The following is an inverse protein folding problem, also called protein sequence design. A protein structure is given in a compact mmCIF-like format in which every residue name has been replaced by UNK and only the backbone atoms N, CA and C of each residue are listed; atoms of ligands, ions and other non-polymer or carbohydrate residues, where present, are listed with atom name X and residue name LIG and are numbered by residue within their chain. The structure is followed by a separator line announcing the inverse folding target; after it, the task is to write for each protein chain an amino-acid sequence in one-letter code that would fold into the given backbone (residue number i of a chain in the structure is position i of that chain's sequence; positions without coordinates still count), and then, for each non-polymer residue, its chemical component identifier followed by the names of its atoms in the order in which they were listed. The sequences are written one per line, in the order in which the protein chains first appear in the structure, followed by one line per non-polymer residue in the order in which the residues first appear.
data_IF_696627634113
#
_entry.id   IF_696627634113
#
_cell.length_a   1.000
_cell.length_b   1.000
_cell.length_c   1.000
_cell.angle_alpha   90.00
_cell.angle_beta   90.00
_cell.angle_gamma   90.00
#
_symmetry.space_group_name_H-M   'P 1'
#
loop_
_entity.id
_entity.type
_entity.pdbx_description
1 polymer ?
#
# COMPACT_ATOMS: atom_id res chain seq x y z
N UNK A 1 -6.69 -21.65 -16.41
CA UNK A 1 -5.16 -21.15 -15.84
C UNK A 1 -5.84 -20.00 -15.13
N UNK A 2 -5.30 -20.19 -14.18
CA UNK A 2 -5.85 -18.82 -13.31
C UNK A 2 -5.11 -17.10 -13.71
N UNK A 3 -6.42 -16.45 -13.21
CA UNK A 3 -6.04 -14.88 -14.02
C UNK A 3 -5.01 -14.21 -13.86
N UNK A 4 -4.15 -13.16 -14.54
CA UNK A 4 -3.46 -12.42 -14.15
C UNK A 4 -4.14 -10.76 -14.10
N UNK A 5 -3.94 -10.23 -12.84
CA UNK A 5 -3.92 -8.55 -12.58
C UNK A 5 -2.83 -7.90 -12.21
N UNK A 6 -3.12 -6.96 -13.04
CA UNK A 6 -1.66 -6.04 -12.96
C UNK A 6 -2.36 -4.73 -12.34
N UNK A 7 -1.52 -4.25 -11.14
CA UNK A 7 -1.92 -3.35 -10.25
C UNK A 7 -1.05 -2.31 -9.91
N UNK A 8 -1.12 -0.56 -9.56
CA UNK A 8 -0.17 -0.31 -8.80
C UNK A 8 -0.41 0.29 -7.68
N UNK A 9 0.45 0.47 -7.28
CA UNK A 9 0.41 1.07 -5.93
C UNK A 9 1.35 2.41 -5.30
N UNK A 10 1.39 3.34 -4.38
CA UNK A 10 2.62 4.61 -3.73
C UNK A 10 3.62 3.95 -2.84
N UNK A 11 5.18 3.57 -3.48
CA UNK A 11 5.94 3.09 -2.51
C UNK A 11 6.59 4.45 -1.33
N UNK A 12 6.94 3.80 -0.66
CA UNK A 12 7.53 4.57 0.28
C UNK A 12 8.10 5.55 0.01
N UNK A 13 9.20 5.59 -0.72
CA UNK A 13 10.20 6.73 -1.73
C UNK A 13 9.24 7.86 -2.29
N UNK A 14 7.95 7.59 -2.67
CA UNK A 14 7.15 8.13 -3.17
C UNK A 14 7.05 9.83 -2.95
N UNK A 15 7.38 9.83 -1.73
CA UNK A 15 7.68 11.38 -1.04
C UNK A 15 8.99 11.17 -0.11
N UNK A 16 9.52 12.75 -0.36
CA UNK A 16 10.72 13.60 0.31
C UNK A 16 10.48 12.50 1.80
N UNK A 17 9.55 12.70 2.54
CA UNK A 17 9.26 11.94 4.16
C UNK A 17 9.55 10.93 3.74
N UNK A 18 8.82 10.22 3.12
CA UNK A 18 8.63 8.50 2.78
C UNK A 18 10.52 7.90 3.11
N UNK A 19 11.11 8.69 1.77
CA UNK A 19 12.25 8.63 1.52
C UNK A 19 13.37 8.80 2.74
N UNK A 20 13.40 9.77 4.31
CA UNK A 20 13.87 9.71 4.75
C UNK A 20 13.50 8.81 6.02
N UNK A 21 11.95 8.02 5.68
CA UNK A 21 11.50 7.15 6.75
C UNK A 21 12.23 5.90 6.25
N UNK A 22 12.41 5.51 5.40
CA UNK A 22 13.37 3.95 4.36
C UNK A 22 14.18 4.55 5.01
N UNK A 23 15.25 5.43 4.86
CA UNK A 23 16.78 5.31 5.86
C UNK A 23 16.79 5.39 7.34
N UNK A 24 15.98 6.40 8.01
CA UNK A 24 15.40 6.11 9.08
C UNK A 24 15.15 4.73 10.03
N UNK A 25 14.68 4.18 9.27
CA UNK A 25 14.25 3.01 9.81
C UNK A 25 14.56 1.40 9.11
N UNK A 26 15.36 2.07 8.04
CA UNK A 26 16.19 0.96 7.45
C UNK A 26 14.94 -0.43 6.57
N UNK A 27 14.14 0.22 6.28
CA UNK A 27 12.56 -0.18 5.70
C UNK A 27 12.87 0.00 3.90
N UNK A 28 12.68 -0.67 3.34
CA UNK A 28 12.44 -0.74 1.79
C UNK A 28 12.44 -0.06 1.24
N UNK A 29 12.69 1.02 0.45
CA UNK A 29 12.26 1.51 -0.42
C UNK A 29 10.71 2.20 -1.03
N UNK A 30 11.09 0.90 -1.64
CA UNK A 30 9.95 0.32 -2.32
C UNK A 30 8.51 -0.74 -2.05
N UNK A 31 8.58 -0.54 -0.25
CA UNK A 31 6.93 -1.22 0.12
C UNK A 31 6.05 -0.25 -0.33
N UNK A 32 5.00 -0.70 0.49
CA UNK A 32 3.85 0.41 0.15
C UNK A 32 3.85 1.57 1.34
N UNK A 33 3.80 2.56 0.59
CA UNK A 33 3.76 3.95 1.94
C UNK A 33 2.23 4.11 3.01
N UNK A 34 1.44 3.34 3.00
CA UNK A 34 0.35 3.63 3.80
C UNK A 34 0.80 3.13 5.38
N UNK A 35 -0.11 3.57 6.53
CA UNK A 35 0.12 3.14 7.56
C UNK A 35 -0.40 1.52 7.76
N UNK A 36 -1.24 0.95 6.93
CA UNK A 36 -1.57 -0.28 7.01
C UNK A 36 -1.22 -0.59 4.93
N UNK A 37 0.03 -1.32 5.27
CA UNK A 37 0.93 -1.56 4.13
C UNK A 37 -0.05 -2.47 2.91
N UNK A 38 -0.24 -1.96 2.03
CA UNK A 38 -1.50 -2.29 0.96
C UNK A 38 -0.56 -2.17 -0.69
N UNK A 39 -0.09 -3.10 -1.24
CA UNK A 39 -0.32 -4.32 -0.20
C UNK A 39 0.99 -4.83 1.13
N UNK A 40 1.03 -5.56 1.72
CA UNK A 40 1.93 -6.08 2.46
C UNK A 40 2.81 -6.93 1.63
N UNK A 41 4.17 -6.83 1.43
CA UNK A 41 5.36 -7.67 0.85
C UNK A 41 6.21 -8.01 2.08
N UNK A 42 6.39 -7.64 3.20
CA UNK A 42 7.11 -7.57 4.14
C UNK A 42 6.74 -9.06 5.24
N UNK A 43 5.41 -9.79 5.37
CA UNK A 43 4.98 -10.72 5.86
C UNK A 43 5.80 -12.22 4.66
N UNK A 44 6.22 -13.42 4.78
CA UNK A 44 6.57 -14.34 4.57
C UNK A 44 5.27 -14.62 3.63
N UNK A 45 4.15 -14.66 4.10
CA UNK A 45 3.08 -14.57 2.99
C UNK A 45 2.44 -13.26 2.78
N UNK A 46 2.74 -12.78 1.71
CA UNK A 46 2.14 -11.18 1.65
C UNK A 46 1.08 -11.36 1.43
N UNK A 47 0.71 -10.16 1.60
CA UNK A 47 -1.26 -9.96 2.12
C UNK A 47 -1.70 -8.50 1.17
N UNK A 48 -2.94 -9.11 0.91
CA UNK A 48 -3.55 -7.98 -0.71
C UNK A 48 -5.23 -8.05 0.48
N UNK A 49 -5.69 -6.67 0.62
CA UNK A 49 -6.85 -6.52 1.11
C UNK A 49 -7.59 -5.65 -0.10
N UNK A 50 -8.88 -5.60 0.10
CA UNK A 50 -9.84 -4.91 -0.60
C UNK A 50 -9.63 -3.40 -0.30
N UNK A 51 -9.24 -3.19 1.20
CA UNK A 51 -8.91 -1.98 1.55
C UNK A 51 -8.38 -0.37 1.61
N UNK A 52 -7.87 -0.83 0.23
CA UNK A 52 -7.43 0.26 -1.03
C UNK A 52 -8.66 0.42 -2.29
N UNK A 53 -8.71 -0.81 -2.31
CA UNK A 53 -9.24 -0.68 -3.91
C UNK A 53 -10.77 -1.08 -4.17
N UNK A 54 -11.56 -1.74 -2.62
CA UNK A 54 -13.06 -2.64 -2.78
C UNK A 54 -12.91 -2.98 -3.64
N UNK A 55 -13.81 -3.53 -4.32
CA UNK A 55 -14.38 -4.36 -5.49
C UNK A 55 -13.24 -4.79 -6.62
N UNK A 56 -12.32 -3.50 -6.96
CA UNK A 56 -11.65 -3.76 -7.75
C UNK A 56 -10.52 -4.50 -8.08
N UNK A 57 -10.00 -4.51 -6.68
CA UNK A 57 -8.53 -5.87 -6.67
C UNK A 57 -8.80 -7.04 -5.58
N UNK A 58 -8.95 -7.05 -4.78
CA UNK A 58 -9.09 -8.29 -3.58
C UNK A 58 -10.18 -9.30 -3.66
N UNK A 59 -11.15 -9.17 -4.39
CA UNK A 59 -12.46 -9.32 -4.10
C UNK A 59 -12.86 -9.91 -5.57
N UNK A 60 -11.92 -10.10 -6.58
CA UNK A 60 -12.12 -10.69 -8.05
C UNK A 60 -10.72 -11.54 -8.21
N UNK A 61 -9.80 -11.81 -6.97
CA UNK A 61 -8.78 -12.99 -6.85
C UNK A 61 -9.53 -13.93 -6.14
N UNK A 62 -8.91 -15.19 -6.91
CA UNK A 62 -8.76 -16.37 -6.11
C UNK A 62 -7.67 -17.36 -6.28
N UNK A 63 -8.10 -18.58 -5.24
CA UNK A 63 -6.63 -19.32 -5.32
C UNK A 63 -6.05 -19.97 -6.44
N UNK A 64 -4.73 -19.67 -6.71
CA UNK A 64 -4.46 -19.85 -8.15
C UNK A 64 -3.77 -18.66 -9.09
N UNK A 65 -4.97 -17.74 -8.91
CA UNK A 65 -4.75 -16.85 -9.74
C UNK A 65 -2.99 -16.01 -9.63
N UNK A 66 -2.80 -14.94 -10.62
CA UNK A 66 -1.68 -13.71 -10.25
C UNK A 66 -1.59 -12.49 -10.08
N UNK A 67 -1.14 -12.17 -9.60
CA UNK A 67 -1.09 -10.30 -9.23
C UNK A 67 0.39 -9.62 -9.61
N UNK A 68 0.13 -8.67 -10.55
CA UNK A 68 1.92 -8.10 -10.85
C UNK A 68 1.77 -6.54 -9.74
N UNK A 69 2.52 -6.20 -9.44
CA UNK A 69 2.60 -4.97 -8.73
C UNK A 69 3.78 -3.89 -9.47
N UNK A 70 3.16 -3.04 -9.17
CA UNK A 70 4.04 -1.80 -10.30
C UNK A 70 4.41 -0.52 -9.05
N UNK A 71 4.90 0.34 -9.27
CA UNK A 71 4.64 1.45 -8.36
C UNK A 71 3.85 2.31 -9.78
N UNK A 72 3.07 3.34 -9.06
CA UNK A 72 3.29 4.56 -9.99
C UNK A 72 4.05 4.96 -10.73
N UNK A 73 3.80 5.24 -11.99
CA UNK A 73 4.51 6.08 -12.62
C UNK A 73 5.19 7.39 -12.03
N UNK A 74 6.76 7.58 -11.95
CA UNK A 74 7.35 8.78 -11.89
C UNK A 74 8.50 8.34 -11.56
N UNK A 75 9.83 9.54 -11.39
CA UNK A 75 11.16 9.69 -11.85
C UNK A 75 11.98 9.38 -10.18
N UNK A 76 11.50 7.89 -9.62
CA UNK A 76 12.55 7.85 -8.72
C UNK A 76 13.38 8.22 -8.40
N UNK A 77 14.30 8.23 -9.31
CA UNK A 77 16.27 8.18 -9.13
C UNK A 77 16.61 8.78 -9.81
N UNK A 78 15.50 10.34 -10.42
CA UNK A 78 16.07 11.15 -10.95
C UNK A 78 17.02 10.97 -12.46
N UNK A 79 16.55 9.81 -13.55
CA UNK A 79 17.35 9.71 -14.59
C UNK A 79 16.31 10.29 -15.52
N UNK A 80 15.58 11.29 -14.93
CA UNK A 80 15.08 12.13 -16.74
C UNK A 80 13.94 11.58 -17.13
N UNK A 81 13.54 10.48 -16.78
CA UNK A 81 12.29 10.06 -16.97
C UNK A 81 11.09 9.19 -16.39
N UNK A 82 10.02 9.67 -16.53
CA UNK A 82 8.87 8.71 -14.97
C UNK A 82 8.50 7.22 -15.76
N UNK A 83 9.01 6.62 -14.73
CA UNK A 83 8.96 5.07 -15.48
C UNK A 83 7.85 4.20 -13.69
N UNK A 84 7.81 3.07 -14.28
CA UNK A 84 7.54 2.12 -13.55
C UNK A 84 8.45 1.65 -12.83
N UNK A 85 8.30 0.81 -11.95
CA UNK A 85 9.03 -0.32 -10.83
C UNK A 85 8.47 -1.44 -10.74
N UNK A 86 8.85 -2.48 -11.18
CA UNK A 86 8.08 -4.03 -10.87
C UNK A 86 8.45 -4.23 -9.76
N UNK A 87 7.88 -4.56 -8.61
CA UNK A 87 8.33 -4.68 -7.71
C UNK A 87 7.73 -6.08 -7.11
N UNK A 88 6.94 -6.14 -7.52
CA UNK A 88 6.36 -7.88 -6.87
C UNK A 88 5.58 -8.86 -8.05
N UNK A 89 5.44 -10.26 -7.89
CA UNK A 89 4.57 -11.17 -8.78
C UNK A 89 4.30 -11.91 -7.85
N UNK A 90 2.67 -11.98 -7.60
CA UNK A 90 2.39 -12.76 -6.00
C UNK A 90 1.44 -13.80 -6.94
N UNK A 91 1.45 -14.99 -6.58
CA UNK A 91 0.52 -16.38 -6.88
C UNK A 91 -0.62 -16.08 -5.80
N UNK A 92 -1.51 -15.80 -5.56
CA UNK A 92 -3.12 -16.14 -4.73
C UNK A 92 -3.12 -17.45 -3.66
N UNK A 93 -2.57 -17.78 -2.48
CA UNK A 93 -2.61 -18.93 -2.20
C UNK A 93 -3.74 -19.17 -1.35
N UNK A 94 -4.23 -18.42 -0.79
CA UNK A 94 -5.54 -18.21 -0.12
C UNK A 94 -6.44 -16.87 0.08
N UNK A 95 -7.55 -17.41 -0.18
CA UNK A 95 -8.77 -16.31 0.12
C UNK A 95 -9.49 -16.38 1.86
N UNK A 96 -9.57 -14.98 2.15
CA UNK A 96 -10.64 -15.41 3.55
C UNK A 96 -11.49 -14.31 3.15
N UNK A 97 -12.32 -15.02 3.78
CA UNK A 97 -13.85 -13.87 3.54
C UNK A 97 -13.74 -12.63 4.51
N UNK A 98 -13.24 -12.55 6.42
CA UNK A 98 -12.91 -11.85 7.02
C UNK A 98 -11.24 -11.77 7.37
N UNK A 99 -11.03 -10.42 7.74
CA UNK A 99 -9.65 -10.47 8.72
C UNK A 99 -9.45 -11.55 10.08
N UNK A 100 -10.58 -11.59 10.51
CA UNK A 100 -10.19 -12.71 11.75
C UNK A 100 -9.89 -13.92 11.40
N UNK A 101 -10.11 -14.65 10.77
CA UNK A 101 -10.01 -15.87 9.60
C UNK A 101 -8.29 -15.75 9.50
N UNK A 102 -8.27 -14.79 8.72
CA UNK A 102 -7.00 -14.51 8.12
C UNK A 102 -5.81 -14.59 9.45
N UNK A 103 -6.49 -13.85 10.41
CA UNK A 103 -5.50 -13.71 11.64
C UNK A 103 -5.35 -15.08 12.03
N UNK A 104 -6.65 -15.78 11.73
CA UNK A 104 -6.52 -17.31 12.74
C UNK A 104 -5.48 -18.16 12.32
N UNK A 105 -5.47 -17.77 10.82
CA UNK A 105 -4.23 -18.74 9.63
C UNK A 105 -2.82 -17.96 10.05
N UNK A 106 -2.44 -16.86 9.94
CA UNK A 106 -0.98 -16.13 10.85
C UNK A 106 -0.66 -16.77 11.94
N UNK A 107 -1.34 -16.99 12.86
CA UNK A 107 -1.40 -17.38 14.07
C UNK A 107 -0.65 -18.51 14.44
N UNK A 108 -1.91 -19.81 14.15
CA UNK A 108 -2.03 -21.04 13.40
C UNK A 108 -0.39 -21.44 12.70
N UNK A 109 0.15 -20.82 11.89
CA UNK A 109 1.45 -20.97 11.27
C UNK A 109 2.08 -20.47 11.76
N UNK A 110 2.42 -19.76 12.61
CA UNK A 110 3.41 -19.34 13.71
C UNK A 110 3.98 -17.98 12.81
N UNK A 111 3.28 -17.20 12.06
CA UNK A 111 3.68 -16.57 11.18
C UNK A 111 3.01 -14.75 11.51
N UNK A 112 3.74 -13.56 12.12
CA UNK A 112 3.51 -12.42 12.32
C UNK A 112 2.26 -12.02 11.20
N UNK A 113 1.38 -11.72 12.24
CA UNK A 113 0.17 -10.99 11.65
C UNK A 113 0.33 -9.57 10.97
N UNK A 114 0.25 -9.50 9.36
CA UNK A 114 0.87 -8.33 8.69
C UNK A 114 0.02 -6.91 9.09
N UNK A 115 0.61 -5.57 9.32
CA UNK A 115 -0.26 -4.77 9.49
C UNK A 115 -1.42 -4.45 9.13
N UNK A 116 -2.05 -4.32 7.82
CA UNK A 116 -2.77 -4.92 7.20
C UNK A 116 -4.15 -5.99 7.26
N UNK A 117 -3.65 -6.82 8.16
CA UNK A 117 -4.88 -7.75 8.96
C UNK A 117 -5.85 -6.72 9.37
N UNK A 118 -6.62 -6.31 9.86
CA UNK A 118 -7.49 -5.24 10.81
C UNK A 118 -8.05 -6.15 11.58
N UNK A 119 -7.61 -6.45 13.04
CA UNK A 119 -7.96 -7.09 14.08
C UNK A 119 -7.95 -6.28 15.13
N UNK A 120 -8.52 -6.48 16.41
CA UNK A 120 -8.25 -6.01 17.28
C UNK A 120 -7.22 -6.16 17.90
N UNK A 121 -6.02 -5.66 18.61
CA UNK A 121 -4.77 -5.77 18.80
C UNK A 121 -3.77 -5.82 18.11
N UNK A 122 -4.09 -6.01 16.86
CA UNK A 122 -2.98 -5.04 15.52
C UNK A 122 -3.19 -3.74 15.44
N UNK A 123 -2.15 -3.10 16.03
CA UNK A 123 -1.64 -1.71 15.35
C UNK A 123 -1.42 -1.39 14.42
N UNK A 124 -1.86 -0.10 13.48
CA UNK A 124 -1.16 0.45 12.78
C UNK A 124 0.30 0.47 12.67
N UNK A 125 1.50 0.92 11.41
CA UNK A 125 2.21 1.57 11.50
C UNK A 125 2.58 3.15 11.93
N UNK A 126 3.75 2.98 12.62
CA UNK A 126 3.48 4.76 13.12
C UNK A 126 3.87 6.22 11.99
N UNK A 127 3.51 6.80 12.01
CA UNK A 127 3.29 8.35 10.88
C UNK A 127 4.80 8.23 10.48
N UNK A 128 5.72 8.26 10.90
CA UNK A 128 7.25 8.28 10.99
C UNK A 128 7.21 7.19 10.07
N UNK A 129 6.77 6.05 10.07
CA UNK A 129 7.27 4.76 9.08
C UNK A 129 6.51 4.55 7.77
N UNK A 130 5.60 5.52 7.68
CA UNK A 130 5.06 5.60 5.83
C UNK A 130 5.60 6.86 5.16
N UNK A 131 4.93 7.06 4.08
CA UNK A 131 4.92 8.14 3.21
C UNK A 131 4.65 9.39 3.56
N UNK A 132 3.73 10.07 4.85
CA UNK A 132 3.81 10.79 5.57
C UNK A 132 2.36 11.52 4.80
N UNK A 133 2.11 12.66 4.74
CA UNK A 133 1.08 13.58 3.96
C UNK A 133 1.48 14.38 3.37
N UNK A 134 0.86 15.19 2.22
CA UNK A 134 1.70 16.55 1.54
C UNK A 134 2.33 17.28 2.46
N UNK A 135 3.35 17.32 1.33
CA UNK A 135 4.93 18.08 1.95
C UNK A 135 4.36 19.01 2.94
N UNK A 136 3.55 20.04 2.66
CA UNK A 136 3.85 21.27 3.21
C UNK A 136 3.27 20.91 4.29
N UNK A 137 1.82 19.94 4.60
CA UNK A 137 1.10 19.61 6.13
C UNK A 137 2.05 18.93 6.87
N UNK A 138 3.12 18.21 6.24
CA UNK A 138 4.53 17.59 7.18
C UNK A 138 5.54 18.52 7.33
N UNK A 139 5.33 19.46 7.04
CA UNK A 139 6.48 20.75 7.14
C UNK A 139 5.61 21.23 8.76
N UNK A 140 4.44 21.87 8.28
CA UNK A 140 4.56 22.43 9.39
C UNK A 140 3.92 21.34 10.67
N UNK A 141 3.78 19.84 10.76
CA UNK A 141 3.72 19.10 11.88
C UNK A 141 4.99 19.33 12.45
N UNK A 142 6.27 18.92 11.08
CA UNK A 142 7.32 18.80 11.73
C UNK A 142 7.69 19.77 12.18
N UNK A 143 7.22 21.35 12.23
CA UNK A 143 7.85 22.28 13.18
C UNK A 143 7.58 23.07 14.33
N UNK A 144 6.81 22.18 14.81
CA UNK A 144 5.95 22.45 16.08
C UNK A 144 7.04 21.67 17.37
N UNK A 145 6.64 21.82 18.69
CA UNK A 145 6.88 21.63 19.64
C UNK A 145 6.91 19.55 19.78
N UNK A 146 8.04 18.78 20.58
CA UNK A 146 7.24 17.67 20.50
C UNK A 146 6.19 17.27 21.22
N UNK A 147 5.74 17.88 21.87
CA UNK A 147 4.23 17.38 22.39
C UNK A 147 3.11 17.75 21.45
N UNK A 148 3.12 18.80 21.17
CA UNK A 148 2.00 19.61 20.14
C UNK A 148 2.15 18.48 18.67
N UNK A 149 3.40 18.12 17.99
CA UNK A 149 3.80 17.45 17.12
C UNK A 149 3.10 15.91 17.01
N UNK A 150 3.40 15.14 18.42
CA UNK A 150 2.75 13.75 18.85
C UNK A 150 1.71 13.84 19.04
N UNK A 151 0.94 15.02 18.82
CA UNK A 151 -0.26 14.74 19.38
C UNK A 151 -1.19 15.35 18.23
N UNK A 152 -0.59 15.94 17.16
CA UNK A 152 -1.42 15.52 15.83
C UNK A 152 -0.89 14.82 15.24
N UNK A 153 0.35 13.85 15.00
CA UNK A 153 0.52 13.33 14.54
C UNK A 153 -0.09 11.79 15.06
N UNK A 154 -0.47 11.52 16.14
CA UNK A 154 -1.42 10.18 16.84
C UNK A 154 -2.78 10.25 16.50
N UNK A 155 -3.27 12.09 16.03
CA UNK A 155 -4.69 12.13 16.12
C UNK A 155 -4.62 11.63 14.68
N UNK A 156 -3.84 11.99 13.17
CA UNK A 156 -4.15 11.93 12.00
C UNK A 156 -3.98 10.22 11.95
N UNK A 157 -3.07 9.53 12.29
CA UNK A 157 -2.74 7.90 12.91
C UNK A 157 -4.16 7.25 12.91
N UNK A 158 -4.94 8.14 13.68
CA UNK A 158 -6.27 7.28 14.54
C UNK A 158 -7.34 7.61 13.72
N UNK A 159 -7.12 8.80 12.99
CA UNK A 159 -8.21 9.24 11.89
C UNK A 159 -8.08 8.36 10.30
N UNK A 160 -6.83 7.97 10.00
CA UNK A 160 -6.20 7.26 8.75
C UNK A 160 -6.59 5.83 9.31
N UNK A 161 -6.32 5.03 10.00
CA UNK A 161 -6.63 3.80 10.92
C UNK A 161 -8.29 3.37 10.47
N UNK A 162 -8.98 4.73 11.71
CA UNK A 162 -10.42 4.28 11.08
C UNK A 162 -11.24 4.53 9.62
N UNK A 163 -10.56 5.18 9.29
CA UNK A 163 -10.97 4.78 7.57
C UNK A 163 -10.58 3.62 6.94
N UNK A 164 -9.89 3.15 7.80
CA UNK A 164 -9.28 1.49 7.03
C UNK A 164 -10.53 -0.01 7.55
N UNK A 165 -10.65 0.52 9.48
CA UNK A 165 -11.77 0.44 9.79
C UNK A 165 -12.81 0.57 9.05
N UNK A 166 -13.20 1.35 8.30
CA UNK A 166 -14.77 1.34 8.36
C UNK A 166 -14.80 0.56 6.35
N UNK A 167 -13.95 0.59 5.89
CA UNK A 167 -13.90 -0.48 4.98
C UNK A 167 -14.10 -1.65 5.10
N UNK A 168 -13.38 -2.31 6.09
CA UNK A 168 -13.09 -3.74 6.58
C UNK A 168 -15.25 -4.07 5.88
N UNK A 169 -15.65 -3.24 6.82
CA UNK A 169 -17.14 -3.73 7.16
C UNK A 169 -17.97 -3.31 5.23
N UNK A 170 -17.50 -3.12 4.39
CA UNK A 170 -17.62 -2.92 3.45
C UNK A 170 -17.01 -4.17 2.41
N UNK A 171 -15.90 -4.19 2.74
CA UNK A 171 -14.60 -4.90 1.93
C UNK A 171 -14.25 -5.95 2.77
N UNK A 172 -14.62 -6.55 3.40
CA UNK A 172 -13.64 -7.79 4.20
C UNK A 172 -12.89 -8.08 3.96
N UNK A 173 -13.21 -8.96 2.42
CA UNK A 173 -11.89 -10.23 1.63
C UNK A 173 -10.19 -9.61 2.25
N UNK A 174 -9.37 -11.04 2.56
CA UNK A 174 -8.30 -10.67 2.76
C UNK A 174 -8.04 -12.02 1.92
N UNK A 175 -6.46 -11.88 1.65
CA UNK A 175 -6.25 -12.56 0.57
C UNK A 175 -4.27 -12.52 1.23
N UNK A 176 -4.07 -13.69 1.05
CA UNK A 176 -2.63 -14.36 1.28
C UNK A 176 -1.77 -14.79 -0.04
N UNK A 177 -0.49 -14.45 0.10
CA UNK A 177 -0.15 -15.07 -1.07
C UNK A 177 1.28 -15.78 -0.84
N UNK A 178 1.71 -16.45 -2.50
CA UNK A 178 2.76 -16.97 -2.44
C UNK A 178 3.72 -16.13 -3.24
N UNK A 179 5.03 -15.55 -2.68
CA UNK A 179 6.18 -15.09 -3.93
C UNK A 179 6.26 -15.51 -4.54
N UNK A 180 5.74 -15.22 -6.13
CA UNK A 180 7.14 -15.68 -7.34
C UNK A 180 8.41 -14.80 -7.81
N UNK A 181 8.01 -13.44 -7.34
CA UNK A 181 9.08 -12.43 -7.74
C UNK A 181 9.14 -11.17 -6.31
N UNK A 182 9.80 -10.89 -5.62
CA UNK A 182 9.97 -9.68 -5.01
C UNK A 182 11.16 -8.94 -5.05
N UNK A 183 11.17 -7.76 -5.40
CA UNK A 183 12.13 -7.04 -5.10
C UNK A 183 12.10 -5.72 -4.43
N UNK A 184 12.22 -5.31 -3.71
CA UNK A 184 12.07 -3.70 -2.72
C UNK A 184 13.18 -3.03 -2.38
N UNK A 185 14.28 -3.11 -3.10
CA UNK A 185 15.36 -2.04 -3.15
C UNK A 185 15.71 -1.19 -4.09
N UNK A 186 16.01 -2.64 -4.83
CA UNK A 186 16.33 -1.71 -6.73
C UNK A 186 15.28 -2.73 -7.50
N UNK A 187 13.84 -2.67 -7.57
CA UNK A 187 13.06 -3.25 -8.55
C UNK A 187 13.25 -2.91 -9.91
N UNK A 188 13.22 -3.70 -10.75
CA UNK A 188 13.37 -3.48 -12.42
C UNK A 188 12.54 -2.78 -12.57
N UNK A 189 13.68 -1.27 -13.61
CA UNK A 189 12.68 -0.04 -14.34
C UNK A 189 11.74 -1.03 -15.19
N UNK A 190 10.43 -0.02 -15.53
CA UNK A 190 9.95 -0.52 -16.69
C UNK A 190 9.60 0.80 -17.64
N UNK A 191 9.57 0.80 -18.50
CA UNK A 191 9.68 2.08 -19.20
C UNK A 191 8.11 1.95 -19.87
N UNK A 192 7.70 3.32 -20.75
CA UNK A 192 6.33 2.84 -21.58
C UNK A 192 6.47 1.70 -22.65
N UNK A 193 7.65 2.13 -22.95
CA UNK A 193 7.77 1.21 -24.08
C UNK A 193 7.91 -0.50 -23.72
N UNK A 194 8.12 -0.73 -22.33
CA UNK A 194 8.48 -1.83 -22.17
C UNK A 194 7.13 -2.69 -22.04
N UNK A 195 5.95 -1.72 -21.23
CA UNK A 195 4.65 -2.22 -20.86
C UNK A 195 3.98 -2.17 -22.63
N UNK A 196 3.91 -1.31 -23.46
CA UNK A 196 4.12 -1.87 -25.01
C UNK A 196 4.09 -3.27 -25.32
N UNK A 197 5.59 -2.90 -25.41
CA UNK A 197 6.16 -4.24 -26.00
C UNK A 197 5.40 -5.99 -25.08
N UNK A 198 5.49 -5.64 -24.25
CA UNK A 198 4.84 -6.96 -23.45
C UNK A 198 3.53 -6.93 -23.54
N UNK A 199 2.29 -5.76 -23.51
CA UNK A 199 1.03 -6.04 -23.43
C UNK A 199 0.35 -5.97 -24.44
N UNK A 200 1.03 -4.97 -25.55
CA UNK A 200 0.52 -4.22 -26.56
C UNK A 200 -0.17 -3.07 -26.26
N UNK A 201 -0.38 -2.66 -24.89
CA UNK A 201 -0.53 -1.37 -24.73
C UNK A 201 -0.37 -0.75 -23.53
N UNK A 202 -0.21 0.12 -23.33
CA UNK A 202 -0.14 0.16 -21.62
C UNK A 202 -1.74 -0.36 -20.90
N UNK A 203 -1.34 -0.60 -19.86
CA UNK A 203 -2.39 -1.36 -19.34
C UNK A 203 -2.99 -0.10 -18.17
N UNK A 204 -3.80 0.21 -18.47
CA UNK A 204 -4.62 1.24 -17.63
C UNK A 204 -4.99 0.71 -16.09
N UNK A 205 -4.05 1.15 -15.16
CA UNK A 205 -4.09 0.57 -13.96
C UNK A 205 -4.98 1.63 -12.40
N UNK A 206 -6.01 1.38 -12.03
CA UNK A 206 -6.29 2.19 -11.20
C UNK A 206 -5.38 2.73 -10.58
N UNK A 207 -5.32 3.94 -9.80
CA UNK A 207 -5.05 4.19 -8.39
C UNK A 207 -6.23 4.89 -7.81
N UNK A 208 -6.00 4.25 -6.73
CA UNK A 208 -7.54 4.64 -5.91
C UNK A 208 -6.95 5.99 -5.57
N UNK A 209 -7.65 7.11 -5.99
CA UNK A 209 -7.76 8.71 -5.92
C UNK A 209 -7.62 9.09 -4.23
N UNK A 210 -6.40 9.42 -3.90
CA UNK A 210 -6.65 9.72 -2.04
C UNK A 210 -7.99 10.73 -2.18
N UNK A 211 -8.58 11.18 -0.92
CA UNK A 211 -9.35 11.74 -0.63
C UNK A 211 -9.65 13.50 -1.48
N UNK A 212 -8.46 14.10 -1.94
CA UNK A 212 -7.96 15.30 -2.78
C UNK A 212 -9.21 16.02 -2.89
N UNK A 213 -10.09 15.38 -3.88
CA UNK A 213 -11.18 16.24 -4.43
C UNK A 213 -12.63 16.00 -3.62
N UNK A 214 -12.26 15.34 -2.41
CA UNK A 214 -13.15 15.49 -1.15
C UNK A 214 -13.34 16.58 -0.41
N UNK A 215 -11.55 16.86 0.11
CA UNK A 215 -11.51 18.39 1.05
C UNK A 215 -12.17 19.49 0.35
N UNK A 216 -12.29 19.70 -1.02
CA UNK A 216 -12.40 20.66 -1.74
C UNK A 216 -13.80 21.33 -1.81
N UNK A 217 -15.11 20.15 -1.60
CA UNK A 217 -15.94 20.22 -1.46
C UNK A 217 -16.61 20.59 -0.27
N UNK A 218 -16.62 20.85 0.55
CA UNK A 218 -16.75 20.72 2.00
C UNK A 218 -16.21 22.63 2.68
N UNK A 219 -15.68 23.27 1.71
CA UNK A 219 -15.00 24.45 1.90
C UNK A 219 -15.88 26.00 1.63
N UNK A 220 -16.96 25.18 0.66
CA UNK A 220 -17.99 26.44 0.55
C UNK A 220 -19.61 26.17 0.76
N UNK A 221 -20.27 25.89 1.94
CA UNK A 221 -21.40 26.16 1.82
C UNK A 221 -21.94 26.54 3.42
N UNK A 222 -22.22 27.87 3.23
CA UNK A 222 -22.62 29.21 4.73
C UNK A 222 -22.22 29.37 5.65
#
# INVERSE_FOLDING_TARGET
MGKILLNTYRPLIFTKFGSQASIKFNIPPYVDGSCRREPDFESEFPSITALCRGRACAPRLFEGDRIIYLTVKSDYDNIGEAHYRLTAILKIHKRFENHQDAANWYIKNKILIPSNCLIDGNPPLSIEKTAGLKSTQMKRIMNHDESTRNKQLSKMLKEWDAEYWDKTKRYPVFITCKKIFIELNNPPILLTKDLTKIFKKVPVTHTSRNNEERLQKNSYTY
#
